data_IF_171814943330
#
_entry.id   IF_171814943330
#
_cell.length_a   1.000
_cell.length_b   1.000
_cell.length_c   1.000
_cell.angle_alpha   90.00
_cell.angle_beta   90.00
_cell.angle_gamma   90.00
#
_symmetry.space_group_name_H-M   'P 1'
#
loop_
_entity.id
_entity.type
_entity.pdbx_description
1 polymer ?
#
# COMPACT_ATOMS: atom_id res chain seq x y z
N UNK A 1 46.47 -68.15 -2.70
CA UNK A 1 45.26 -68.68 -1.70
C UNK A 1 44.74 -67.11 -1.66
N UNK A 2 44.95 -66.31 -1.09
CA UNK A 2 44.93 -65.02 -0.19
C UNK A 2 44.16 -63.89 -1.16
N UNK A 3 44.56 -64.05 -2.54
CA UNK A 3 44.08 -62.78 -3.45
C UNK A 3 42.44 -63.40 -3.65
N UNK A 4 42.20 -64.56 -3.81
CA UNK A 4 40.78 -65.38 -4.28
C UNK A 4 40.18 -65.41 -2.77
N UNK A 5 40.25 -65.35 -1.51
CA UNK A 5 39.68 -64.87 -0.44
C UNK A 5 39.35 -63.43 -0.46
N UNK A 6 39.98 -62.63 -0.62
CA UNK A 6 39.87 -61.12 -0.90
C UNK A 6 39.39 -60.62 -1.94
N UNK A 7 39.17 -61.24 -2.78
CA UNK A 7 37.72 -61.23 -4.41
C UNK A 7 36.50 -61.89 -3.39
N UNK A 8 36.31 -63.03 -3.20
CA UNK A 8 35.37 -63.40 -2.48
C UNK A 8 34.40 -62.53 -1.25
N UNK A 9 35.35 -62.01 -0.49
CA UNK A 9 35.03 -61.09 0.38
C UNK A 9 34.45 -59.37 -0.27
N UNK A 10 34.94 -59.09 -1.31
CA UNK A 10 34.42 -58.18 -2.09
C UNK A 10 33.04 -58.35 -2.73
N UNK A 11 33.28 -59.31 -3.45
CA UNK A 11 31.84 -60.07 -3.85
C UNK A 11 30.42 -59.97 -2.82
N UNK A 12 31.05 -60.27 -1.61
CA UNK A 12 30.20 -60.71 -0.83
C UNK A 12 29.67 -59.23 -0.22
N UNK A 13 30.60 -57.88 -0.44
CA UNK A 13 30.51 -56.89 -0.10
C UNK A 13 29.39 -56.35 -1.10
N UNK A 14 29.59 -56.38 -2.00
CA UNK A 14 28.82 -55.98 -3.36
C UNK A 14 27.33 -56.27 -3.31
N UNK A 15 27.37 -57.56 -3.48
CA UNK A 15 25.51 -58.64 -3.33
C UNK A 15 25.11 -57.99 -2.34
N UNK A 16 25.49 -57.48 -0.81
CA UNK A 16 24.97 -56.69 0.42
C UNK A 16 24.54 -55.10 0.12
N UNK A 17 25.57 -55.10 -0.75
CA UNK A 17 24.89 -53.49 -1.05
C UNK A 17 23.88 -53.13 -1.84
N UNK A 18 23.92 -54.25 -3.21
CA UNK A 18 23.16 -54.15 -4.29
C UNK A 18 22.07 -54.34 -3.57
N UNK A 19 21.57 -55.46 -2.80
CA UNK A 19 20.79 -55.84 -2.04
C UNK A 19 19.53 -54.19 -1.27
N UNK A 20 20.60 -53.71 -0.35
CA UNK A 20 20.52 -52.65 -0.02
C UNK A 20 19.74 -51.69 -1.11
N UNK A 21 20.69 -51.12 -1.97
CA UNK A 21 19.91 -50.51 -2.73
C UNK A 21 18.64 -50.97 -3.33
N UNK A 22 18.28 -52.27 -4.05
CA UNK A 22 17.28 -52.67 -4.51
C UNK A 22 16.05 -52.57 -3.59
N UNK A 23 15.88 -52.93 -1.94
CA UNK A 23 15.52 -52.05 -1.12
C UNK A 23 14.79 -50.90 -1.22
N UNK A 24 16.24 -49.77 -1.45
CA UNK A 24 15.64 -48.61 -1.18
C UNK A 24 14.62 -48.33 -2.65
N UNK A 25 15.43 -48.44 -3.37
CA UNK A 25 14.55 -48.54 -4.37
C UNK A 25 13.15 -48.75 -4.66
N UNK A 26 12.63 -49.88 -4.47
CA UNK A 26 11.42 -50.51 -4.14
C UNK A 26 10.82 -49.10 -2.81
N UNK A 27 11.14 -49.12 -1.68
CA UNK A 27 10.45 -47.78 -1.00
C UNK A 27 10.76 -46.79 -1.44
N UNK A 28 11.44 -46.30 -2.48
CA UNK A 28 11.09 -44.64 -3.11
C UNK A 28 10.22 -44.85 -4.14
N UNK A 29 10.24 -46.06 -5.21
CA UNK A 29 8.84 -46.57 -6.07
C UNK A 29 7.51 -46.52 -5.89
N UNK A 30 7.34 -47.04 -4.26
CA UNK A 30 6.32 -46.75 -3.69
C UNK A 30 5.64 -45.50 -2.78
N UNK A 31 6.76 -44.77 -2.86
CA UNK A 31 6.34 -43.62 -2.16
C UNK A 31 6.39 -42.03 -3.36
N UNK A 32 6.93 -42.72 -4.62
CA UNK A 32 6.17 -41.93 -5.77
C UNK A 32 4.57 -42.13 -6.17
N UNK A 33 4.68 -43.61 -6.28
CA UNK A 33 3.32 -44.07 -6.85
C UNK A 33 2.15 -43.00 -5.42
N UNK A 34 2.38 -43.06 -4.40
CA UNK A 34 1.59 -42.71 -3.36
C UNK A 34 1.36 -41.24 -3.33
N UNK A 35 2.59 -40.20 -3.50
CA UNK A 35 2.74 -39.05 -3.79
C UNK A 35 1.48 -38.81 -5.23
N UNK A 36 1.88 -39.57 -6.32
CA UNK A 36 1.44 -38.84 -7.68
C UNK A 36 -0.23 -39.12 -7.42
N UNK A 37 -0.76 -40.14 -6.60
CA UNK A 37 -2.19 -40.60 -6.31
C UNK A 37 -2.68 -39.22 -5.69
N UNK A 38 -1.68 -38.35 -4.82
CA UNK A 38 -2.38 -37.66 -3.57
C UNK A 38 -2.04 -36.29 -4.42
N UNK A 39 -0.83 -36.32 -5.59
CA UNK A 39 -1.08 -35.21 -6.06
C UNK A 39 -2.47 -35.02 -7.19
N UNK A 40 -3.06 -36.30 -7.38
CA UNK A 40 -4.01 -36.31 -8.42
C UNK A 40 -5.73 -36.06 -7.83
N UNK A 41 -5.24 -36.07 -6.44
CA UNK A 41 -6.47 -35.81 -5.43
C UNK A 41 -6.39 -34.22 -5.29
N UNK A 42 -5.77 -33.71 -5.09
CA UNK A 42 -5.60 -32.47 -4.88
C UNK A 42 -5.54 -31.49 -6.27
N UNK A 43 -5.23 -32.06 -7.65
CA UNK A 43 -5.31 -31.35 -8.68
C UNK A 43 -6.85 -31.29 -9.06
N UNK A 44 -7.89 -32.58 -8.28
CA UNK A 44 -9.06 -32.34 -8.51
C UNK A 44 -10.07 -31.73 -7.52
N UNK A 45 -9.81 -31.63 -6.35
CA UNK A 45 -10.17 -31.09 -5.25
C UNK A 45 -9.94 -29.22 -6.43
N UNK A 46 -8.94 -28.65 -6.24
CA UNK A 46 -8.09 -27.50 -6.98
C UNK A 46 -9.15 -27.05 -8.26
N UNK A 47 -9.83 -28.25 -8.54
CA UNK A 47 -10.36 -27.73 -9.76
C UNK A 47 -11.94 -27.90 -9.47
N UNK A 48 -12.43 -28.46 -8.36
CA UNK A 48 -13.53 -28.36 -8.07
C UNK A 48 -13.73 -26.84 -6.97
N UNK A 49 -12.54 -26.67 -6.67
CA UNK A 49 -13.12 -25.23 -5.56
C UNK A 49 -12.63 -24.03 -6.64
N UNK A 50 -12.16 -24.22 -7.58
CA UNK A 50 -12.28 -23.26 -8.63
C UNK A 50 -13.59 -23.13 -9.72
N UNK A 51 -14.33 -23.82 -9.83
CA UNK A 51 -15.45 -24.04 -10.33
C UNK A 51 -16.42 -23.05 -9.59
N UNK A 52 -16.44 -23.65 -8.21
CA UNK A 52 -17.21 -22.82 -6.99
C UNK A 52 -16.90 -21.84 -6.93
N UNK A 53 -15.83 -21.74 -6.83
CA UNK A 53 -15.31 -20.10 -6.71
C UNK A 53 -15.85 -18.85 -7.72
N UNK A 54 -16.27 -19.62 -9.07
CA UNK A 54 -16.67 -19.43 -10.46
C UNK A 54 -18.04 -19.14 -10.23
N UNK A 55 -18.69 -20.24 -9.79
CA UNK A 55 -20.25 -20.46 -9.51
C UNK A 55 -20.82 -19.03 -9.06
N UNK A 56 -19.88 -19.21 -7.09
CA UNK A 56 -20.25 -17.85 -6.22
C UNK A 56 -19.71 -16.31 -7.05
N UNK A 57 -18.79 -16.18 -7.98
CA UNK A 57 -18.43 -15.17 -8.59
C UNK A 57 -19.65 -14.50 -9.36
N UNK A 58 -20.34 -15.89 -10.01
CA UNK A 58 -21.52 -15.45 -10.50
C UNK A 58 -22.68 -14.91 -10.30
N UNK A 59 -22.83 -15.96 -8.84
CA UNK A 59 -23.97 -15.71 -8.02
C UNK A 59 -24.22 -14.43 -7.63
N UNK A 60 -23.02 -13.80 -7.17
CA UNK A 60 -23.15 -12.07 -7.15
C UNK A 60 -23.46 -11.53 -8.23
N UNK A 61 -24.66 -11.53 -8.10
CA UNK A 61 -25.08 -9.89 -8.81
C UNK A 61 -24.30 -8.50 -8.08
N UNK A 62 -22.85 -7.81 -8.64
CA UNK A 62 -21.99 -7.25 -8.16
C UNK A 62 -23.03 -6.10 -8.08
N UNK A 63 -23.16 -5.61 -7.00
CA UNK A 63 -24.12 -4.22 -6.98
C UNK A 63 -23.23 -3.66 -7.94
N UNK A 64 -23.52 -2.85 -8.47
CA UNK A 64 -22.83 -1.59 -9.83
C UNK A 64 -21.66 -1.08 -9.09
N UNK A 65 -22.54 -0.39 -7.69
CA UNK A 65 -21.45 0.26 -6.85
C UNK A 65 -20.27 -0.08 -6.84
N UNK A 66 -20.15 -1.33 -6.22
CA UNK A 66 -19.17 -2.40 -5.53
C UNK A 66 -18.36 -2.29 -6.82
N UNK A 67 -18.96 -2.96 -7.75
CA UNK A 67 -18.36 -2.84 -9.27
C UNK A 67 -17.22 -2.30 -9.66
N UNK A 68 -17.76 -0.77 -9.44
CA UNK A 68 -17.48 0.89 -9.34
C UNK A 68 -16.16 0.68 -8.39
N UNK A 69 -16.22 0.38 -7.05
CA UNK A 69 -15.15 0.61 -6.01
C UNK A 69 -13.99 -0.35 -6.03
N UNK A 70 -14.08 -1.39 -6.97
CA UNK A 70 -13.21 -2.58 -6.89
C UNK A 70 -12.55 -2.31 -8.46
N UNK A 71 -12.81 -1.62 -9.31
CA UNK A 71 -12.34 -1.24 -10.09
C UNK A 71 -11.45 -0.05 -10.25
N UNK A 72 -12.02 0.75 -9.36
CA UNK A 72 -11.33 2.16 -8.79
C UNK A 72 -10.28 1.77 -8.11
N UNK A 73 -10.19 0.40 -7.10
CA UNK A 73 -9.02 0.59 -5.77
C UNK A 73 -8.06 -0.31 -7.16
N UNK A 74 -8.30 -0.99 -8.04
CA UNK A 74 -7.78 -1.66 -8.61
C UNK A 74 -7.08 -0.95 -9.39
N UNK A 75 -7.48 0.41 -10.11
CA UNK A 75 -6.48 1.64 -11.16
C UNK A 75 -6.13 2.18 -10.07
N UNK A 76 -6.15 2.34 -9.00
CA UNK A 76 -5.47 3.54 -7.57
C UNK A 76 -3.66 2.68 -7.52
N UNK A 77 -4.01 0.85 -7.57
CA UNK A 77 -3.36 0.13 -6.83
C UNK A 77 -2.01 0.51 -8.30
N UNK A 78 -2.37 0.31 -9.54
CA UNK A 78 -1.79 0.80 -10.93
C UNK A 78 -0.99 1.94 -10.99
N UNK A 79 -2.05 3.05 -10.19
CA UNK A 79 -0.97 4.12 -10.64
C UNK A 79 -0.36 4.69 -9.75
N UNK A 80 -0.32 3.93 -8.50
CA UNK A 80 0.98 3.72 -7.23
C UNK A 80 1.85 3.18 -7.88
N UNK A 81 1.58 1.90 -8.31
CA UNK A 81 2.84 1.34 -9.38
C UNK A 81 3.69 2.13 -10.28
N UNK A 82 2.96 2.43 -11.48
CA UNK A 82 3.68 3.52 -11.95
C UNK A 82 4.50 4.57 -11.52
N UNK A 83 4.05 5.51 -10.41
CA UNK A 83 4.67 6.33 -9.68
C UNK A 83 6.21 5.95 -9.46
N UNK A 84 6.09 4.17 -8.72
CA UNK A 84 7.30 3.90 -8.06
C UNK A 84 8.15 3.15 -9.31
N UNK A 85 8.03 3.19 -10.50
CA UNK A 85 8.63 2.12 -11.30
C UNK A 85 8.68 3.13 -12.66
N UNK A 86 7.94 4.20 -12.49
CA UNK A 86 7.98 4.71 -14.19
C UNK A 86 7.87 6.10 -14.23
N UNK A 87 9.39 7.18 -14.00
CA UNK A 87 9.31 8.13 -13.82
C UNK A 87 8.53 9.00 -14.90
N UNK A 88 8.60 8.72 -16.10
CA UNK A 88 7.74 9.55 -17.26
C UNK A 88 6.41 9.47 -17.02
N UNK A 89 5.74 8.34 -17.07
CA UNK A 89 4.15 8.55 -16.48
C UNK A 89 3.80 8.97 -14.65
N UNK A 90 4.70 8.88 -13.97
CA UNK A 90 4.34 9.49 -12.65
C UNK A 90 3.78 11.03 -12.59
N UNK A 91 3.81 11.36 -13.02
CA UNK A 91 3.06 12.96 -13.03
C UNK A 91 1.74 12.78 -13.42
N UNK A 92 1.61 11.94 -14.94
CA UNK A 92 0.23 11.75 -15.08
C UNK A 92 -0.07 10.85 -14.29
N UNK A 93 0.11 10.20 -13.54
CA UNK A 93 -0.71 9.11 -12.25
C UNK A 93 -0.64 10.04 -11.10
N UNK A 94 0.14 10.99 -10.81
CA UNK A 94 -0.69 11.54 -10.16
C UNK A 94 -1.59 12.70 -10.00
N UNK A 95 -1.55 12.97 -11.09
CA UNK A 95 -3.18 14.08 -11.65
C UNK A 95 -4.39 12.79 -11.34
N UNK A 96 -3.79 11.28 -12.32
CA UNK A 96 -5.02 10.76 -12.37
C UNK A 96 -5.83 10.54 -10.69
N UNK A 97 -4.99 10.25 -9.56
CA UNK A 97 -4.92 10.28 -8.67
C UNK A 97 -5.62 11.22 -7.54
N UNK A 98 -4.94 12.37 -8.46
CA UNK A 98 -6.14 13.44 -7.85
C UNK A 98 -7.90 13.66 -8.38
N UNK A 99 -7.79 13.54 -9.28
CA UNK A 99 -8.83 13.13 -10.23
C UNK A 99 -9.89 12.33 -9.19
N UNK A 100 -9.71 11.38 -8.80
CA UNK A 100 -9.77 10.29 -8.48
C UNK A 100 -10.56 10.60 -7.46
N UNK A 101 -9.45 11.48 -6.33
CA UNK A 101 -9.70 12.61 -5.21
C UNK A 101 -10.66 13.53 -4.75
N UNK A 102 -10.59 13.94 -6.30
CA UNK A 102 -12.07 15.04 -6.51
C UNK A 102 -13.39 14.53 -6.70
N UNK A 103 -13.08 13.24 -7.56
CA UNK A 103 -14.45 12.67 -7.78
C UNK A 103 -14.94 12.21 -6.92
N UNK A 104 -14.37 11.70 -5.67
CA UNK A 104 -14.52 10.80 -4.67
C UNK A 104 -15.76 11.59 -3.87
N UNK A 105 -16.81 10.89 -3.42
CA UNK A 105 -18.03 11.24 -2.50
C UNK A 105 -17.47 11.07 -1.42
N UNK A 106 -18.15 11.85 0.09
CA UNK A 106 -18.08 11.57 1.25
C UNK A 106 -18.21 10.20 1.71
N UNK A 107 -17.21 9.09 2.22
CA UNK A 107 -17.78 8.28 2.96
C UNK A 107 -16.74 6.78 2.90
N UNK A 108 -15.50 7.06 2.97
CA UNK A 108 -14.81 5.50 3.05
C UNK A 108 -13.94 5.57 1.40
N UNK A 109 -14.38 6.32 0.26
CA UNK A 109 -13.44 6.34 -0.58
C UNK A 109 -12.06 7.49 -1.00
N UNK A 110 -12.48 8.48 -0.44
CA UNK A 110 -11.72 9.59 0.28
C UNK A 110 -10.16 9.21 0.76
N UNK A 111 -10.43 7.98 1.33
CA UNK A 111 -9.17 7.50 1.75
C UNK A 111 -8.01 6.63 1.60
N UNK A 112 -8.73 5.96 -0.08
CA UNK A 112 -8.11 5.21 -1.05
C UNK A 112 -7.12 6.03 -1.68
N UNK A 113 -7.65 6.78 -2.15
CA UNK A 113 -6.46 7.84 -3.35
C UNK A 113 -5.88 8.43 -2.39
N UNK A 114 -6.27 9.34 -0.93
CA UNK A 114 -4.96 9.60 0.23
C UNK A 114 -4.04 8.91 0.67
N UNK A 115 -3.89 7.77 0.91
CA UNK A 115 -3.42 6.42 1.41
C UNK A 115 -2.14 6.26 0.31
N UNK A 116 -3.39 6.09 -1.17
CA UNK A 116 -2.16 6.02 -2.38
C UNK A 116 -0.84 7.03 -2.28
N UNK A 117 -1.51 8.10 -2.19
CA UNK A 117 -0.58 9.71 -2.37
C UNK A 117 0.52 9.32 -1.00
N UNK A 118 -0.14 9.22 0.04
CA UNK A 118 1.14 8.96 1.03
C UNK A 118 2.04 7.78 0.51
N UNK A 119 1.21 6.66 0.68
CA UNK A 119 2.60 5.09 0.60
C UNK A 119 3.31 5.88 -0.76
N UNK A 120 3.43 7.10 -1.77
CA UNK A 120 3.92 7.33 -2.73
C UNK A 120 4.83 8.57 -2.52
N UNK A 121 4.75 9.03 -1.63
CA UNK A 121 5.21 10.27 -0.99
C UNK A 121 6.59 10.48 -1.62
N UNK A 122 7.20 9.55 -0.49
CA UNK A 122 8.49 9.14 -0.42
C UNK A 122 9.75 9.14 -1.99
N UNK A 123 8.52 8.56 -2.86
CA UNK A 123 8.89 8.45 -4.03
C UNK A 123 8.85 9.67 -5.02
N UNK A 124 8.15 10.42 -5.19
CA UNK A 124 8.21 11.71 -5.53
C UNK A 124 9.13 12.79 -5.84
N UNK A 125 9.42 13.31 -6.73
CA UNK A 125 10.26 13.91 -7.16
C UNK A 125 9.43 15.46 -6.78
N UNK A 126 10.54 16.46 -7.51
CA UNK A 126 9.86 17.81 -6.99
C UNK A 126 9.02 18.32 -8.21
N UNK A 127 8.73 17.93 -9.21
CA UNK A 127 7.63 18.18 -10.04
C UNK A 127 6.76 17.46 -9.65
N UNK A 128 6.39 16.60 -9.07
CA UNK A 128 5.47 15.59 -9.07
C UNK A 128 4.65 16.08 -7.70
N UNK A 129 6.08 16.88 -6.73
CA UNK A 129 5.34 17.63 -5.42
C UNK A 129 4.23 18.83 -5.87
N UNK A 130 4.81 19.60 -6.93
CA UNK A 130 4.76 20.65 -7.26
C UNK A 130 3.28 20.26 -7.74
N UNK A 131 2.66 19.75 -8.69
CA UNK A 131 1.83 19.20 -9.26
C UNK A 131 0.28 18.93 -8.05
N UNK A 132 0.75 18.19 -6.90
CA UNK A 132 0.09 18.38 -6.03
C UNK A 132 -0.34 19.53 -5.29
N UNK A 133 1.02 20.34 -4.80
CA UNK A 133 1.21 21.25 -4.38
C UNK A 133 -0.24 22.07 -4.96
N UNK A 134 0.04 22.65 -6.80
CA UNK A 134 -1.12 23.95 -6.95
C UNK A 134 -1.97 23.21 -7.14
N UNK A 135 -2.81 21.55 -6.95
CA UNK A 135 -3.72 21.22 -7.06
C UNK A 135 -4.25 21.65 -6.09
N UNK A 136 -3.61 21.75 -5.01
CA UNK A 136 -4.15 21.67 -3.50
C UNK A 136 -4.32 23.16 -3.22
N UNK A 137 -3.27 24.29 -3.98
CA UNK A 137 -3.74 25.98 -3.43
C UNK A 137 -4.85 26.39 -4.93
N UNK A 138 -4.93 25.85 -5.93
CA UNK A 138 -6.61 26.16 -6.90
C UNK A 138 -7.34 25.58 -5.87
N UNK A 139 -7.57 24.25 -5.11
CA UNK A 139 -8.91 24.17 -4.99
C UNK A 139 -9.06 24.57 -4.29
N UNK A 140 -7.92 25.49 -2.94
CA UNK A 140 -8.98 26.34 -2.34
C UNK A 140 -9.36 27.43 -2.58
N UNK A 141 -8.53 27.82 -3.54
CA UNK A 141 -8.75 29.42 -4.56
C UNK A 141 -10.77 29.39 -4.36
N UNK A 142 -10.94 28.04 -5.29
CA UNK A 142 -12.17 28.05 -5.47
C UNK A 142 -13.48 28.13 -4.98
N UNK A 143 -13.17 28.12 -3.31
CA UNK A 143 -13.75 27.83 -1.91
C UNK A 143 -14.77 26.11 -1.90
N UNK A 144 -14.06 25.52 -2.14
CA UNK A 144 -14.23 23.96 -2.10
C UNK A 144 -13.52 23.27 -1.16
N UNK A 145 -13.75 24.33 0.33
CA UNK A 145 -13.18 23.53 1.62
C UNK A 145 -14.01 22.71 1.97
N UNK A 146 -13.06 21.33 2.21
CA UNK A 146 -14.00 20.32 2.95
C UNK A 146 -12.78 19.67 3.52
N UNK A 147 -13.31 18.84 4.66
CA UNK A 147 -12.25 18.24 5.60
C UNK A 147 -10.95 16.96 4.88
N UNK A 148 -11.57 16.95 3.84
CA UNK A 148 -10.72 16.03 2.91
C UNK A 148 -9.41 16.87 2.79
N UNK A 149 -9.70 18.32 2.79
CA UNK A 149 -8.44 19.42 2.00
C UNK A 149 -7.30 19.33 2.70
N UNK A 150 -7.55 19.34 4.23
CA UNK A 150 -6.82 18.90 5.44
C UNK A 150 -5.93 18.13 5.88
N UNK A 151 -6.81 17.13 5.11
CA UNK A 151 -6.08 15.58 4.92
C UNK A 151 -4.55 15.76 3.85
N UNK A 152 -5.11 16.25 2.60
CA UNK A 152 -4.13 15.98 1.69
C UNK A 152 -3.05 17.31 2.14
N UNK A 153 -3.29 18.62 2.77
CA UNK A 153 -2.26 19.31 3.33
C UNK A 153 -1.26 18.65 4.13
N UNK A 154 -2.04 17.73 5.09
CA UNK A 154 -1.08 16.84 6.13
C UNK A 154 -0.14 16.28 5.33
N UNK A 155 -1.01 15.30 4.59
CA UNK A 155 0.19 14.03 3.88
C UNK A 155 1.33 15.21 2.69
N UNK A 156 1.03 15.87 2.34
CA UNK A 156 1.82 17.26 1.48
C UNK A 156 2.99 17.88 2.48
N UNK A 157 2.68 18.06 3.41
CA UNK A 157 3.58 18.79 3.95
C UNK A 157 4.27 17.54 4.98
N UNK A 158 4.28 16.39 4.49
CA UNK A 158 5.02 14.85 4.95
C UNK A 158 6.32 15.21 4.03
N UNK A 159 6.06 15.85 2.98
CA UNK A 159 7.45 15.88 2.02
C UNK A 159 8.38 16.99 2.29
N UNK A 160 9.48 16.89 2.15
CA UNK A 160 11.16 17.48 2.24
C UNK A 160 11.02 18.21 1.37
N UNK A 161 10.85 17.85 -0.14
CA UNK A 161 10.97 18.65 -1.44
C UNK A 161 9.83 19.94 -1.32
N UNK A 162 9.27 20.07 -0.48
CA UNK A 162 8.39 21.63 -0.71
C UNK A 162 9.66 22.40 -0.20
N UNK A 163 9.15 24.00 -0.83
CA UNK A 163 9.72 25.29 -0.12
C UNK A 163 9.22 25.50 0.98
N UNK A 164 10.51 26.48 1.42
CA UNK A 164 9.32 27.31 2.47
C UNK A 164 8.43 28.55 2.10
N UNK A 165 8.29 28.40 1.43
CA UNK A 165 7.54 29.33 0.56
C UNK A 165 6.10 28.59 0.47
N UNK A 166 6.31 27.51 -0.29
CA UNK A 166 5.15 26.35 -0.28
C UNK A 166 4.77 25.80 1.09
N UNK A 167 5.59 25.38 2.14
CA UNK A 167 5.24 25.45 3.56
C UNK A 167 4.48 26.50 3.78
N UNK A 168 5.02 27.56 4.21
CA UNK A 168 4.14 28.64 4.77
C UNK A 168 3.10 29.14 3.81
N UNK A 169 2.87 28.79 2.75
CA UNK A 169 1.23 29.13 1.80
C UNK A 169 0.57 28.01 2.45
N UNK A 170 0.61 26.81 2.53
CA UNK A 170 -0.30 25.53 3.19
C UNK A 170 -0.66 25.87 4.16
N UNK A 171 0.09 26.39 5.30
CA UNK A 171 -0.42 26.40 6.90
C UNK A 171 -1.16 28.03 6.73
N UNK A 172 -0.98 28.83 5.92
CA UNK A 172 -2.12 30.05 5.58
C UNK A 172 -3.29 29.48 4.57
N UNK A 173 -3.38 28.64 4.32
CA UNK A 173 -4.69 27.49 3.47
C UNK A 173 -5.21 26.98 4.75
N UNK A 174 -4.53 26.59 5.28
CA UNK A 174 -4.64 25.54 6.85
C UNK A 174 -5.44 26.33 8.09
N UNK A 175 -5.09 27.84 8.03
CA UNK A 175 -5.87 28.62 8.88
C UNK A 175 -6.85 29.40 8.51
N UNK A 176 -6.72 29.78 7.15
CA UNK A 176 -8.01 30.64 6.42
C UNK A 176 -9.32 30.44 6.51
N UNK A 177 -9.56 28.65 7.21
CA UNK A 177 -10.82 28.65 7.68
C UNK A 177 -10.90 28.01 8.82
N UNK A 178 -9.87 28.77 9.62
CA UNK A 178 -10.57 28.13 10.72
C UNK A 178 -9.87 26.89 11.13
N UNK A 179 -9.24 26.05 10.35
CA UNK A 179 -8.39 24.96 10.33
C UNK A 179 -9.57 23.43 10.67
N UNK A 180 -9.59 22.38 11.17
CA UNK A 180 -10.32 21.58 11.01
C UNK A 180 -11.04 21.92 12.21
N UNK A 181 -12.38 22.39 12.72
CA UNK A 181 -12.99 23.03 14.09
C UNK A 181 -12.97 21.66 15.00
N UNK A 182 -11.97 21.31 15.82
CA UNK A 182 -11.74 20.37 16.85
C UNK A 182 -12.23 21.63 18.12
N UNK A 183 -13.58 21.19 18.62
CA UNK A 183 -14.09 21.19 19.59
C UNK A 183 -13.97 20.43 20.29
N UNK A 184 -12.42 19.71 20.64
CA UNK A 184 -12.61 18.36 21.22
C UNK A 184 -11.16 17.66 21.69
N UNK A 185 -11.04 17.69 22.82
CA UNK A 185 -10.48 16.26 23.46
C UNK A 185 -9.09 16.32 23.92
N UNK A 186 -8.48 16.62 23.07
CA UNK A 186 -6.83 16.58 23.85
C UNK A 186 -5.97 16.98 23.22
N UNK A 187 -4.93 18.03 23.44
CA UNK A 187 -3.74 18.08 23.16
C UNK A 187 -2.54 17.61 21.91
N UNK A 188 -3.08 16.40 22.62
CA UNK A 188 -2.45 15.08 21.85
C UNK A 188 -3.40 14.81 20.54
N UNK A 189 -4.20 15.24 20.08
CA UNK A 189 -4.98 14.61 18.91
C UNK A 189 -4.32 15.80 17.91
N UNK A 190 -4.02 17.02 17.72
CA UNK A 190 -3.84 17.46 16.97
C UNK A 190 -2.45 16.60 16.29
N UNK A 191 -1.28 16.79 17.58
CA UNK A 191 -0.64 15.74 16.85
C UNK A 191 -0.37 14.69 16.31
N UNK A 192 -1.23 14.09 16.61
CA UNK A 192 -1.70 12.65 16.33
C UNK A 192 -2.09 12.66 14.98
N UNK A 193 -3.21 13.42 14.81
CA UNK A 193 -3.81 13.40 13.31
C UNK A 193 -3.21 14.09 11.94
N UNK A 194 -2.22 15.15 13.08
CA UNK A 194 -1.86 16.03 12.12
C UNK A 194 -0.41 16.35 12.13
N UNK A 195 0.41 15.01 12.67
CA UNK A 195 2.15 15.74 12.96
C UNK A 195 2.52 16.22 12.03
N UNK A 196 2.31 16.40 10.65
CA UNK A 196 3.24 16.51 9.68
C UNK A 196 3.23 18.42 9.85
N UNK A 197 1.95 19.10 9.96
CA UNK A 197 1.08 20.37 10.34
C UNK A 197 1.92 20.60 11.89
N UNK A 198 2.30 20.22 12.55
CA UNK A 198 2.37 20.52 13.84
C UNK A 198 3.83 20.60 13.86
N UNK A 199 4.77 19.18 13.11
CA UNK A 199 6.22 19.76 12.85
C UNK A 199 6.76 20.85 11.94
N UNK A 200 6.08 21.49 10.82
CA UNK A 200 6.61 22.18 10.11
C UNK A 200 6.20 23.46 10.69
N UNK A 201 4.62 23.74 11.37
CA UNK A 201 4.52 25.14 12.18
C UNK A 201 5.68 25.25 13.28
N UNK A 202 6.04 24.11 14.17
CA UNK A 202 7.02 24.34 15.25
C UNK A 202 8.18 24.44 14.25
N UNK A 203 8.43 24.37 13.47
CA UNK A 203 10.25 24.23 12.61
C UNK A 203 9.49 26.35 11.55
N UNK A 204 8.83 26.69 11.52
CA UNK A 204 8.97 27.78 11.14
C UNK A 204 9.27 29.41 11.91
N UNK A 205 9.30 30.25 11.16
CA UNK A 205 9.21 31.37 11.84
C UNK A 205 8.01 32.68 12.06
N UNK A 206 7.38 31.82 11.24
CA UNK A 206 5.99 32.62 10.78
C UNK A 206 4.96 32.04 11.79
N UNK A 207 5.13 30.78 12.34
CA UNK A 207 4.14 30.04 12.79
C UNK A 207 4.54 29.82 13.75
N UNK A 208 3.34 29.48 15.02
CA UNK A 208 3.58 28.66 16.31
C UNK A 208 2.34 28.10 16.66
N UNK A 209 2.82 26.94 17.23
CA UNK A 209 1.35 25.89 17.39
C UNK A 209 0.92 26.51 19.31
N UNK A 210 -0.23 26.89 19.21
CA UNK A 210 -0.75 27.45 20.37
C UNK A 210 -1.74 26.73 21.19
N UNK A 211 -1.50 26.17 22.23
CA UNK A 211 -2.01 24.83 23.10
C UNK A 211 -2.93 25.96 24.22
N UNK A 212 -4.46 26.25 24.34
CA UNK A 212 -5.77 26.53 24.88
C UNK A 212 -6.56 25.74 25.45
N UNK A 213 -6.11 25.49 26.76
CA UNK A 213 -6.70 24.44 27.30
C UNK A 213 -6.64 23.16 26.38
N UNK A 214 -8.19 22.56 25.85
CA UNK A 214 -7.85 21.24 25.11
C UNK A 214 -8.35 21.61 23.29
N UNK A 215 -7.67 23.39 23.03
CA UNK A 215 -7.65 23.65 22.08
C UNK A 215 -5.94 24.15 21.59
N UNK A 216 -6.03 23.75 20.33
CA UNK A 216 -4.84 23.47 19.73
C UNK A 216 -5.24 24.86 18.10
N UNK A 217 -4.41 25.88 18.29
CA UNK A 217 -4.66 27.12 17.08
C UNK A 217 -3.13 26.77 16.61
N UNK A 218 -2.93 27.13 14.93
CA UNK A 218 -1.75 27.77 14.58
C UNK A 218 -1.92 29.16 14.51
N UNK A 219 -1.19 29.62 14.96
CA UNK A 219 -1.02 31.32 14.64
C UNK A 219 0.29 31.88 13.77
N UNK A 220 0.11 32.74 13.57
CA UNK A 220 1.42 33.51 12.87
C UNK A 220 1.99 34.50 13.77
N UNK A 221 3.45 34.28 13.98
CA UNK A 221 4.04 35.16 15.11
C UNK A 221 4.05 36.57 14.51
#
# INVERSE_FOLDING_TARGET
MAIVKEIFEQIQILENTVERQSEQIRKLKNQVAFLKKENNSLEKENTSLKKENQSLKTKRTVDPERKRHIEEADRLQTLECIIRTDSENAIQAVQEILEIWDNSNYGGKINSARIRLENVMKFLNKEEVDVIYQHIVNTFCENKICAKMYKMIETLLGSELLTKEQVDRLLDLWTLNGGPSVKTFDGFWLQRMFPNVVQKANSSEKWSVYAYGNRFDLRKN
#
